data_IF_919000317487
#
_entry.id   IF_919000317487
#
_cell.length_a   1.000
_cell.length_b   1.000
_cell.length_c   1.000
_cell.angle_alpha   90.00
_cell.angle_beta   90.00
_cell.angle_gamma   90.00
#
_symmetry.space_group_name_H-M   'P 1'
#
loop_
_entity.id
_entity.type
_entity.pdbx_description
1 polymer ?
#
# COMPACT_ATOMS: atom_id res chain seq x y z
N UNK A 1 40.36 -3.43 -27.80
CA UNK A 1 40.12 -1.63 -27.71
C UNK A 1 38.84 -1.37 -26.39
N UNK A 2 39.35 -0.31 -25.60
CA UNK A 2 38.79 0.34 -24.53
C UNK A 2 37.69 -0.35 -23.75
N UNK A 3 38.24 -0.57 -22.38
CA UNK A 3 37.61 -1.07 -21.39
C UNK A 3 37.48 0.60 -20.22
N UNK A 4 36.05 0.24 -19.83
CA UNK A 4 36.14 1.76 -19.10
C UNK A 4 34.88 0.83 -17.85
N UNK A 5 35.89 0.83 -16.53
CA UNK A 5 35.91 1.48 -15.23
C UNK A 5 34.74 1.59 -14.38
N UNK A 6 34.56 0.57 -13.89
CA UNK A 6 33.58 0.51 -12.25
C UNK A 6 34.65 2.18 -11.62
N UNK A 7 33.94 2.76 -10.63
CA UNK A 7 34.46 4.01 -9.59
C UNK A 7 33.58 3.59 -8.40
N UNK A 8 34.42 2.99 -7.54
CA UNK A 8 34.55 3.17 -6.20
C UNK A 8 35.21 4.07 -5.90
N UNK A 9 33.77 5.06 -4.95
CA UNK A 9 34.53 6.03 -4.11
C UNK A 9 34.51 5.77 -2.77
N UNK A 10 35.20 5.59 -2.05
CA UNK A 10 35.74 5.42 -0.56
C UNK A 10 37.22 6.76 -0.43
N UNK A 11 36.55 7.36 0.42
CA UNK A 11 37.74 8.26 1.47
C UNK A 11 37.12 8.85 2.30
N UNK A 12 37.57 8.48 3.40
CA UNK A 12 38.59 9.06 4.70
C UNK A 12 37.84 10.79 5.46
N UNK A 13 38.46 11.13 6.20
CA UNK A 13 38.96 10.30 7.65
C UNK A 13 38.62 11.07 8.92
N UNK A 14 38.61 10.89 10.21
CA UNK A 14 39.25 11.97 11.23
C UNK A 14 38.79 12.68 11.30
N UNK A 15 38.21 13.32 12.72
CA UNK A 15 38.28 12.68 14.09
C UNK A 15 38.74 13.42 15.54
N UNK A 16 38.17 12.50 16.86
CA UNK A 16 38.81 12.82 17.95
C UNK A 16 38.72 14.11 18.95
N UNK A 17 38.13 13.75 19.71
CA UNK A 17 38.51 13.91 21.25
C UNK A 17 37.35 14.67 22.52
N UNK A 18 37.37 13.56 23.36
CA UNK A 18 37.01 13.92 24.80
C UNK A 18 36.41 13.23 25.77
N UNK A 19 37.93 13.07 26.61
CA UNK A 19 37.80 11.71 27.85
C UNK A 19 37.53 13.10 29.13
N UNK A 20 36.98 12.01 30.02
CA UNK A 20 36.99 12.43 31.60
C UNK A 20 36.08 12.13 31.65
N UNK A 21 36.01 10.90 32.95
CA UNK A 21 37.16 10.76 34.13
C UNK A 21 37.01 9.38 34.78
N UNK A 22 37.92 8.20 35.43
CA UNK A 22 37.44 7.25 36.13
C UNK A 22 37.59 7.87 37.89
N UNK A 23 36.76 7.20 38.25
CA UNK A 23 37.02 7.51 39.95
C UNK A 23 36.61 6.26 40.86
N UNK A 24 38.36 5.62 41.57
CA UNK A 24 38.61 4.59 41.62
C UNK A 24 37.87 4.53 43.38
N UNK A 25 37.81 3.74 44.23
CA UNK A 25 37.83 3.21 45.26
C UNK A 25 38.05 1.98 45.59
N UNK A 26 38.85 1.12 46.45
CA UNK A 26 39.22 -0.05 47.20
C UNK A 26 38.61 -0.36 47.92
N UNK A 27 37.91 -1.74 48.95
CA UNK A 27 39.21 -2.82 49.60
C UNK A 27 37.99 -3.51 49.86
N UNK A 28 38.27 -4.81 49.95
CA UNK A 28 38.89 -6.01 50.77
C UNK A 28 38.47 -7.02 50.64
N UNK A 29 39.75 -7.90 51.16
CA UNK A 29 40.02 -9.51 51.04
C UNK A 29 39.26 -10.01 52.24
N UNK A 30 38.25 -11.28 51.76
CA UNK A 30 37.90 -12.54 52.34
C UNK A 30 37.33 -13.72 51.47
N UNK A 31 37.60 -14.92 51.73
CA UNK A 31 37.09 -15.59 51.17
C UNK A 31 36.31 -16.52 52.44
N UNK A 32 35.75 -17.76 52.24
CA UNK A 32 35.69 -18.96 51.40
C UNK A 32 33.82 -19.18 50.87
N UNK A 33 33.81 -20.29 50.42
CA UNK A 33 33.16 -21.93 49.74
C UNK A 33 31.92 -21.61 49.85
N UNK A 34 31.48 -21.41 48.97
CA UNK A 34 30.02 -22.25 48.20
C UNK A 34 29.35 -22.04 46.62
N UNK A 35 30.00 -23.42 46.36
CA UNK A 35 28.84 -23.01 44.62
C UNK A 35 27.37 -23.70 45.33
N UNK A 36 26.10 -23.23 44.96
CA UNK A 36 25.96 -24.31 43.56
C UNK A 36 25.40 -23.16 42.55
N UNK A 37 25.01 -23.77 41.13
CA UNK A 37 24.10 -23.26 40.11
C UNK A 37 23.88 -21.83 39.43
N UNK A 38 24.42 -22.16 38.10
CA UNK A 38 24.13 -21.18 37.27
C UNK A 38 22.55 -21.43 36.24
N UNK A 39 22.00 -21.15 37.37
CA UNK A 39 20.40 -20.97 36.01
C UNK A 39 20.50 -19.96 35.07
N UNK A 40 21.24 -20.92 33.76
CA UNK A 40 20.81 -20.08 32.71
C UNK A 40 19.31 -19.25 32.82
N UNK A 41 19.17 -17.93 32.47
CA UNK A 41 18.22 -17.23 32.52
C UNK A 41 18.02 -17.71 30.33
N UNK A 42 17.52 -18.78 30.16
CA UNK A 42 16.76 -19.44 28.83
C UNK A 42 15.96 -17.98 28.22
N UNK A 43 16.54 -17.32 27.30
CA UNK A 43 15.53 -16.25 26.67
C UNK A 43 14.15 -16.77 26.61
N UNK A 44 13.24 -15.82 27.62
CA UNK A 44 11.66 -15.76 27.60
C UNK A 44 11.27 -15.14 25.94
N UNK A 45 12.25 -15.13 25.14
CA UNK A 45 11.78 -14.60 23.35
C UNK A 45 11.37 -15.46 22.64
N UNK A 46 11.91 -16.85 22.46
CA UNK A 46 11.55 -17.93 21.97
C UNK A 46 10.19 -18.30 21.86
N UNK A 47 9.32 -18.69 23.37
CA UNK A 47 7.90 -19.15 22.78
C UNK A 47 6.52 -17.63 23.44
N UNK A 48 6.95 -17.02 22.15
CA UNK A 48 5.90 -15.99 21.87
C UNK A 48 5.83 -16.23 20.11
N UNK A 49 6.35 -16.69 19.46
CA UNK A 49 6.07 -16.92 17.86
C UNK A 49 5.46 -18.06 17.39
N UNK A 50 5.19 -18.77 17.98
CA UNK A 50 4.61 -19.71 17.69
C UNK A 50 3.35 -20.51 18.29
N UNK A 51 2.36 -19.06 18.85
CA UNK A 51 1.12 -19.04 18.60
C UNK A 51 0.48 -18.10 18.08
N UNK A 52 0.54 -17.75 16.56
CA UNK A 52 -0.70 -16.58 16.17
C UNK A 52 -1.01 -17.05 14.55
N UNK A 53 -0.70 -18.15 14.45
CA UNK A 53 -0.86 -19.00 12.55
C UNK A 53 -2.49 -19.25 12.23
N UNK A 54 -3.10 -19.47 13.93
CA UNK A 54 -4.55 -19.86 13.96
C UNK A 54 -5.88 -18.41 13.83
N UNK A 55 -4.77 -17.39 13.89
CA UNK A 55 -5.60 -15.95 13.92
C UNK A 55 -6.75 -15.05 13.11
N UNK A 56 -5.07 -15.62 11.64
CA UNK A 56 -5.38 -14.74 10.51
C UNK A 56 -6.61 -14.98 9.74
N UNK A 57 -6.55 -16.07 9.37
CA UNK A 57 -8.07 -16.89 8.70
C UNK A 57 -9.28 -16.33 8.90
N UNK A 58 -9.20 -15.99 10.65
CA UNK A 58 -10.90 -15.19 10.87
C UNK A 58 -11.29 -13.83 9.91
N UNK A 59 -10.05 -13.24 9.72
CA UNK A 59 -10.21 -11.78 8.60
C UNK A 59 -10.16 -12.32 7.29
N UNK A 60 -10.37 -13.41 6.90
CA UNK A 60 -10.72 -14.39 5.62
C UNK A 60 -11.31 -13.61 4.84
N UNK A 61 -11.45 -13.04 3.72
CA UNK A 61 -12.34 -12.25 2.12
C UNK A 61 -13.15 -13.58 2.29
N UNK A 62 -14.49 -13.18 2.09
CA UNK A 62 -15.49 -13.45 1.75
C UNK A 62 -15.58 -13.76 0.13
N UNK A 63 -15.88 -15.22 -0.64
CA UNK A 63 -15.90 -15.43 -1.72
C UNK A 63 -17.02 -14.51 -2.66
N UNK A 64 -17.39 -14.03 -2.36
CA UNK A 64 -18.79 -12.95 -2.40
C UNK A 64 -18.09 -11.21 -2.21
N UNK A 65 -17.01 -10.93 -1.67
CA UNK A 65 -15.71 -10.07 -1.70
C UNK A 65 -15.16 -10.04 -2.95
N UNK A 66 -14.32 -11.34 -3.23
CA UNK A 66 -13.61 -11.68 -3.79
C UNK A 66 -14.42 -11.57 -5.77
N UNK A 67 -15.71 -11.85 -5.79
CA UNK A 67 -16.35 -11.88 -6.65
C UNK A 67 -16.35 -10.29 -7.24
N UNK A 68 -16.48 -9.07 -6.51
CA UNK A 68 -16.25 -8.14 -6.57
C UNK A 68 -15.08 -7.38 -7.29
N UNK A 69 -14.17 -7.83 -6.50
CA UNK A 69 -12.39 -7.50 -6.80
C UNK A 69 -12.73 -8.24 -8.32
N UNK A 70 -13.05 -9.49 -8.76
CA UNK A 70 -12.55 -9.53 -10.14
C UNK A 70 -13.96 -9.13 -10.85
N UNK A 71 -14.77 -8.49 -10.58
CA UNK A 71 -15.79 -7.93 -11.43
C UNK A 71 -15.02 -6.54 -11.32
N UNK A 72 -14.66 -5.71 -11.07
CA UNK A 72 -14.02 -4.73 -11.06
C UNK A 72 -12.62 -4.49 -12.30
N UNK A 73 -11.97 -5.69 -12.02
CA UNK A 73 -11.15 -6.13 -12.79
C UNK A 73 -11.17 -6.22 -14.54
N UNK A 74 -12.30 -7.17 -14.28
CA UNK A 74 -12.70 -7.07 -15.97
C UNK A 74 -14.07 -6.39 -16.27
N UNK A 75 -13.95 -5.26 -15.18
CA UNK A 75 -15.05 -3.89 -15.93
C UNK A 75 -14.43 -3.78 -17.40
N UNK A 76 -15.66 -3.58 -18.62
CA UNK A 76 -15.39 -2.93 -19.71
C UNK A 76 -14.68 -3.91 -20.90
N UNK A 77 -13.74 -4.85 -20.13
CA UNK A 77 -13.32 -5.82 -21.01
C UNK A 77 -14.02 -6.97 -21.88
N UNK A 78 -15.46 -7.08 -21.46
CA UNK A 78 -17.14 -7.50 -22.34
C UNK A 78 -16.21 -8.98 -21.46
N UNK A 79 -15.56 -9.71 -20.98
CA UNK A 79 -15.50 -10.83 -20.53
C UNK A 79 -15.89 -11.16 -18.78
N UNK A 80 -16.50 -12.02 -18.75
CA UNK A 80 -17.11 -12.81 -17.61
C UNK A 80 -16.34 -13.70 -16.53
N UNK A 81 -16.53 -13.98 -15.57
CA UNK A 81 -15.76 -14.51 -14.52
C UNK A 81 -16.67 -15.85 -13.99
N UNK A 82 -16.51 -17.41 -14.47
CA UNK A 82 -16.85 -17.93 -12.95
C UNK A 82 -15.67 -18.76 -11.83
N UNK A 83 -16.15 -18.75 -10.96
CA UNK A 83 -15.44 -19.55 -9.69
C UNK A 83 -15.41 -20.85 -9.78
N UNK A 84 -14.08 -21.39 -9.66
CA UNK A 84 -12.97 -22.51 -9.53
C UNK A 84 -13.17 -22.72 -9.15
N UNK A 85 -13.10 -22.90 -7.59
CA UNK A 85 -12.87 -23.71 -6.43
C UNK A 85 -11.46 -22.12 -6.04
N UNK A 86 -10.89 -23.30 -5.22
CA UNK A 86 -9.66 -22.71 -4.20
C UNK A 86 -8.89 -23.46 -4.44
N UNK A 87 -7.23 -22.73 -4.39
CA UNK A 87 -5.59 -22.96 -4.26
C UNK A 87 -5.37 -22.87 -2.85
N UNK A 88 -4.57 -23.97 -2.14
CA UNK A 88 -3.52 -23.25 -1.55
C UNK A 88 -1.86 -23.61 -1.76
N UNK A 89 -1.36 -22.59 -1.57
CA UNK A 89 0.23 -22.17 -1.58
C UNK A 89 0.83 -22.09 -1.02
N UNK A 90 1.60 -22.79 0.23
CA UNK A 90 2.52 -22.55 1.30
C UNK A 90 1.34 -22.03 2.35
N UNK A 91 1.58 -20.75 2.95
CA UNK A 91 0.37 -19.77 3.62
C UNK A 91 -0.42 -19.35 3.16
N UNK A 92 -0.76 -19.22 1.65
CA UNK A 92 -1.60 -18.35 0.99
C UNK A 92 -3.05 -19.42 0.68
N UNK A 93 -3.90 -18.83 0.52
CA UNK A 93 -5.16 -19.46 0.01
C UNK A 93 -5.87 -18.06 -0.82
N UNK A 94 -6.07 -19.17 -2.28
CA UNK A 94 -6.49 -18.19 -2.99
C UNK A 94 -8.22 -19.14 -3.81
N UNK A 95 -9.12 -17.90 -4.33
CA UNK A 95 -10.12 -18.16 -5.12
C UNK A 95 -9.52 -18.05 -6.24
N UNK A 96 -10.09 -18.92 -6.98
CA UNK A 96 -9.75 -19.35 -8.22
C UNK A 96 -10.63 -18.73 -9.35
N UNK A 97 -10.59 -18.06 -10.15
CA UNK A 97 -11.45 -17.84 -11.43
C UNK A 97 -11.47 -18.42 -12.83
N UNK A 98 -12.58 -18.86 -12.91
CA UNK A 98 -11.76 -18.68 -14.63
C UNK A 98 -12.89 -17.48 -15.66
N UNK A 99 -12.14 -17.00 -16.24
CA UNK A 99 -12.24 -15.74 -17.44
C UNK A 99 -12.64 -16.12 -18.40
N UNK A 100 -14.25 -15.88 -18.73
CA UNK A 100 -15.05 -16.43 -20.26
C UNK A 100 -15.57 -15.66 -20.93
N UNK A 101 -15.47 -15.83 -22.25
CA UNK A 101 -15.74 -14.40 -23.70
C UNK A 101 -16.85 -15.44 -24.16
N UNK A 102 -17.96 -15.23 -23.89
CA UNK A 102 -19.18 -16.63 -24.44
C UNK A 102 -18.80 -17.83 -23.84
N UNK A 103 -18.60 -18.54 -24.67
CA UNK A 103 -18.27 -20.49 -24.26
C UNK A 103 -16.56 -20.22 -24.06
N UNK A 104 -16.16 -19.45 -24.66
CA UNK A 104 -14.71 -19.53 -25.02
C UNK A 104 -13.72 -18.85 -23.39
N UNK A 105 -12.58 -20.05 -22.98
CA UNK A 105 -12.44 -19.76 -21.38
C UNK A 105 -10.95 -19.12 -21.88
N UNK A 106 -10.01 -17.99 -21.36
CA UNK A 106 -9.25 -18.04 -21.14
C UNK A 106 -8.37 -19.16 -20.52
N UNK A 107 -6.84 -19.57 -21.14
CA UNK A 107 -5.79 -20.27 -20.50
C UNK A 107 -5.09 -19.67 -19.32
N UNK A 108 -5.63 -18.15 -18.95
CA UNK A 108 -5.39 -18.05 -17.42
C UNK A 108 -6.29 -17.96 -16.89
N UNK A 109 -6.58 -17.56 -15.61
CA UNK A 109 -7.67 -17.31 -14.46
C UNK A 109 -7.52 -16.12 -13.67
N UNK A 110 -8.07 -15.54 -13.20
CA UNK A 110 -7.26 -15.02 -11.93
C UNK A 110 -7.67 -15.20 -10.59
N UNK A 111 -6.66 -15.23 -9.51
CA UNK A 111 -6.66 -15.68 -7.91
C UNK A 111 -6.97 -14.58 -7.30
N UNK A 112 -8.02 -14.50 -6.24
CA UNK A 112 -7.81 -13.54 -5.20
C UNK A 112 -7.26 -14.25 -3.64
N UNK A 113 -6.17 -13.40 -2.97
CA UNK A 113 -5.95 -14.06 -2.03
C UNK A 113 -6.59 -13.54 -0.63
N UNK A 114 -6.74 -14.77 0.05
CA UNK A 114 -8.25 -14.79 0.97
C UNK A 114 -7.88 -13.94 2.62
N UNK A 115 -6.81 -13.35 2.49
CA UNK A 115 -6.29 -12.37 3.04
C UNK A 115 -5.96 -11.26 2.87
N UNK A 116 -5.33 -10.66 2.20
CA UNK A 116 -4.60 -9.61 1.36
C UNK A 116 -5.85 -8.86 0.27
N UNK A 117 -6.72 -9.65 -0.36
CA UNK A 117 -7.62 -9.40 -1.09
C UNK A 117 -7.05 -8.54 -2.44
N UNK A 118 -5.32 -9.53 -2.86
CA UNK A 118 -5.02 -9.06 -3.81
C UNK A 118 -4.93 -9.87 -5.14
N UNK A 119 -5.19 -9.41 -6.20
CA UNK A 119 -5.45 -10.05 -7.41
C UNK A 119 -4.73 -10.83 -8.16
N UNK A 120 -4.31 -12.10 -8.58
CA UNK A 120 -3.25 -12.37 -8.84
C UNK A 120 -4.01 -12.94 -10.48
N UNK A 121 -2.58 -13.56 -10.89
CA UNK A 121 -2.57 -14.29 -12.47
C UNK A 121 -2.90 -15.63 -12.35
N UNK A 122 -3.46 -16.78 -12.66
CA UNK A 122 -3.63 -17.83 -12.43
C UNK A 122 -3.41 -18.66 -13.67
N UNK A 123 -2.01 -19.31 -14.06
CA UNK A 123 -1.89 -20.24 -15.21
C UNK A 123 -2.20 -21.61 -15.01
N UNK A 124 -3.25 -22.05 -15.79
CA UNK A 124 -3.82 -23.82 -15.80
C UNK A 124 -2.60 -24.34 -16.43
N UNK A 125 -1.66 -24.19 -17.23
CA UNK A 125 -1.13 -25.41 -17.87
C UNK A 125 -0.08 -25.17 -16.89
N UNK A 126 0.47 -24.14 -16.05
CA UNK A 126 1.75 -24.26 -15.55
C UNK A 126 1.50 -24.60 -13.43
N UNK A 127 -0.01 -24.62 -13.46
CA UNK A 127 -0.63 -25.07 -12.46
C UNK A 127 0.43 -23.62 -11.51
N UNK A 128 0.26 -22.43 -11.55
CA UNK A 128 0.91 -21.54 -10.61
C UNK A 128 0.28 -19.75 -10.75
N UNK A 129 0.72 -19.28 -9.29
CA UNK A 129 -0.05 -18.29 -9.55
C UNK A 129 1.50 -17.00 -9.57
N UNK A 130 1.15 -15.95 -10.66
CA UNK A 130 1.50 -14.91 -10.23
C UNK A 130 1.28 -13.31 -10.51
N UNK A 131 1.94 -12.20 -10.71
CA UNK A 131 1.39 -11.09 -10.54
C UNK A 131 0.48 -10.92 -11.50
N UNK A 132 -0.82 -9.57 -11.25
CA UNK A 132 -1.40 -9.57 -12.35
C UNK A 132 -1.69 -8.95 -13.06
N UNK A 133 0.28 -8.58 -13.55
CA UNK A 133 0.49 -7.44 -14.62
C UNK A 133 0.89 -8.52 -15.62
N UNK A 134 1.17 -9.59 -15.45
CA UNK A 134 1.60 -11.31 -16.17
C UNK A 134 -0.29 -11.54 -16.89
N UNK A 135 -1.37 -11.12 -16.09
CA UNK A 135 -2.41 -11.26 -17.03
C UNK A 135 -2.75 -10.82 -18.16
N UNK A 136 -3.21 -11.63 -19.34
CA UNK A 136 -3.60 -11.24 -20.46
C UNK A 136 -4.28 -10.33 -20.84
N UNK A 137 -5.56 -9.91 -20.38
CA UNK A 137 -6.39 -8.41 -20.07
C UNK A 137 -5.19 -7.54 -19.78
N UNK A 138 -4.25 -7.66 -18.99
CA UNK A 138 -4.20 -6.58 -18.17
C UNK A 138 -3.64 -5.21 -18.47
N UNK A 139 -4.65 -4.46 -18.32
CA UNK A 139 -4.08 -2.96 -19.31
C UNK A 139 -3.63 -1.85 -17.71
N UNK A 140 -2.26 -1.16 -17.76
CA UNK A 140 -1.12 -0.95 -17.67
C UNK A 140 -1.82 1.11 -16.77
N UNK A 141 -2.79 1.07 -17.82
CA UNK A 141 -3.15 2.21 -17.96
C UNK A 141 -4.52 2.53 -17.37
N UNK A 142 -5.65 1.44 -16.84
CA UNK A 142 -6.58 1.38 -16.25
C UNK A 142 -6.06 1.33 -14.95
N UNK A 143 -4.91 0.39 -14.54
CA UNK A 143 -4.63 -0.31 -13.27
C UNK A 143 -3.36 0.50 -13.33
N UNK A 144 -2.94 1.66 -13.65
CA UNK A 144 -2.05 2.76 -13.11
C UNK A 144 -2.57 3.14 -11.62
N UNK A 145 -1.98 3.12 -10.92
CA UNK A 145 -2.03 3.65 -9.18
C UNK A 145 -2.11 5.05 -9.22
N UNK A 146 -2.87 5.99 -9.44
CA UNK A 146 -2.79 7.57 -9.76
C UNK A 146 -3.31 7.81 -8.36
N UNK A 147 -1.80 8.37 -7.69
CA UNK A 147 -2.26 8.55 -6.77
C UNK A 147 -1.79 10.28 -7.03
N UNK A 148 -2.57 11.01 -5.91
CA UNK A 148 -2.72 12.46 -6.27
C UNK A 148 -2.23 12.99 -4.36
N UNK A 149 -0.93 13.62 -4.73
CA UNK A 149 -0.05 13.86 -3.51
C UNK A 149 0.22 15.11 -3.54
N UNK A 150 0.14 16.21 -2.71
CA UNK A 150 0.48 17.39 -2.64
C UNK A 150 -0.17 18.42 -1.79
N UNK A 151 0.40 19.57 -1.24
CA UNK A 151 -0.49 21.31 -0.85
C UNK A 151 -0.47 21.90 -1.81
N UNK A 152 -1.48 22.64 -2.13
CA UNK A 152 -1.87 23.42 -3.12
C UNK A 152 -2.61 24.65 -2.66
N UNK A 153 -2.48 25.80 -2.82
CA UNK A 153 -3.17 26.73 -2.29
C UNK A 153 -3.82 28.15 -3.65
N UNK A 154 -4.41 28.15 -2.94
CA UNK A 154 -5.32 29.73 -3.63
C UNK A 154 -5.39 30.63 -2.60
N UNK A 155 -5.29 31.94 -2.49
CA UNK A 155 -5.36 32.83 -1.75
C UNK A 155 -5.18 32.76 0.11
N UNK A 156 -6.41 32.13 0.43
CA UNK A 156 -6.37 32.04 2.12
C UNK A 156 -7.04 30.73 2.34
N UNK A 157 -7.24 30.04 1.07
CA UNK A 157 -7.89 28.31 1.00
C UNK A 157 -6.70 27.46 0.44
N UNK A 158 -6.32 26.35 1.54
CA UNK A 158 -5.54 25.32 1.10
C UNK A 158 -6.14 24.24 0.95
N UNK A 159 -5.88 23.05 -0.23
CA UNK A 159 -6.13 21.75 -0.07
C UNK A 159 -4.96 20.85 -0.24
N UNK A 160 -4.75 19.91 0.87
CA UNK A 160 -4.27 18.82 1.02
C UNK A 160 -4.62 17.56 0.45
N UNK A 161 -3.53 17.11 -0.44
CA UNK A 161 -4.02 15.24 -0.79
C UNK A 161 -2.98 14.14 -0.03
N UNK A 162 -3.32 13.70 0.46
CA UNK A 162 -2.85 12.43 0.82
C UNK A 162 -3.06 11.24 0.25
N UNK A 163 -2.06 10.43 -0.15
CA UNK A 163 -2.69 8.79 -0.61
C UNK A 163 -3.18 8.21 1.18
N UNK A 164 -4.10 7.44 0.63
CA UNK A 164 -4.96 6.92 1.80
C UNK A 164 -4.87 5.50 1.35
N UNK A 165 -4.61 4.56 0.04
CA UNK A 165 -4.56 3.49 -0.24
C UNK A 165 -3.83 3.65 -2.04
N UNK A 166 -3.66 2.54 -2.74
CA UNK A 166 -3.29 2.72 -4.12
C UNK A 166 -3.92 2.84 -4.70
N UNK A 167 -5.18 3.57 -4.68
CA UNK A 167 -6.24 4.05 -5.63
C UNK A 167 -6.93 5.56 -5.20
N UNK A 168 -6.45 5.77 -3.94
CA UNK A 168 -7.15 6.83 -3.39
C UNK A 168 -6.61 7.92 -2.72
N UNK A 169 -7.16 9.11 -2.30
CA UNK A 169 -6.64 10.33 -1.58
C UNK A 169 -7.36 10.84 -0.76
N UNK A 170 -7.17 11.03 0.28
CA UNK A 170 -7.71 12.03 1.78
C UNK A 170 -7.48 13.32 0.93
N UNK A 171 -8.73 13.79 0.85
CA UNK A 171 -8.45 15.41 0.77
C UNK A 171 -9.22 16.34 2.04
N UNK A 172 -7.91 17.04 2.33
CA UNK A 172 -8.18 18.00 3.75
C UNK A 172 -8.18 19.69 2.54
N UNK A 173 -9.53 20.41 2.88
CA UNK A 173 -9.63 21.71 2.57
C UNK A 173 -9.82 22.80 3.70
N UNK A 174 -9.18 23.57 4.01
CA UNK A 174 -8.64 24.57 4.92
C UNK A 174 -8.78 26.22 4.25
N UNK A 175 -9.10 26.77 5.11
CA UNK A 175 -9.51 28.49 5.33
C UNK A 175 -8.84 28.93 6.07
N UNK A 176 -7.31 29.54 5.69
CA UNK A 176 -6.68 29.93 7.05
C UNK A 176 -6.31 28.56 8.01
N UNK A 177 -6.42 29.08 9.22
CA UNK A 177 -5.79 27.73 9.99
C UNK A 177 -7.37 27.09 10.25
N UNK A 178 -8.32 27.03 9.78
CA UNK A 178 -9.63 26.21 9.96
C UNK A 178 -10.21 25.03 8.85
N UNK A 179 -10.18 23.78 9.40
CA UNK A 179 -10.36 22.96 8.62
C UNK A 179 -11.87 23.25 8.09
N UNK A 180 -12.61 23.27 6.77
CA UNK A 180 -13.70 23.45 6.37
C UNK A 180 -14.16 21.75 5.53
N UNK A 181 -13.38 21.13 4.99
CA UNK A 181 -13.99 20.02 4.94
C UNK A 181 -12.92 19.12 4.51
N UNK A 182 -13.34 17.67 4.54
CA UNK A 182 -12.61 16.27 4.83
C UNK A 182 -12.95 15.23 3.61
N UNK A 183 -12.55 14.54 3.10
CA UNK A 183 -13.07 13.45 2.29
C UNK A 183 -12.15 12.76 1.83
N UNK A 184 -13.08 11.36 0.57
CA UNK A 184 -11.98 10.93 0.05
C UNK A 184 -12.06 11.14 -1.71
N UNK A 185 -11.28 10.74 -2.55
CA UNK A 185 -11.07 11.19 -3.95
C UNK A 185 -10.44 10.14 -4.73
N UNK A 186 -11.10 9.23 -5.69
CA UNK A 186 -10.32 8.34 -6.67
C UNK A 186 -10.18 8.98 -8.03
N UNK A 187 -8.95 9.55 -8.08
CA UNK A 187 -8.72 10.30 -9.22
C UNK A 187 -8.23 8.69 -10.31
N UNK A 188 -8.89 9.32 -11.46
CA UNK A 188 -8.73 8.71 -12.98
C UNK A 188 -8.00 9.24 -13.69
N UNK A 189 -6.68 9.06 -13.81
CA UNK A 189 -5.55 10.09 -14.47
C UNK A 189 -5.44 11.68 -13.76
N UNK A 190 -6.15 12.47 -14.68
CA UNK A 190 -5.55 14.11 -14.38
C UNK A 190 -7.27 14.47 -13.64
N UNK A 191 -8.37 13.47 -13.60
CA UNK A 191 -9.30 14.00 -13.04
C UNK A 191 -9.76 12.88 -11.76
N UNK A 192 -10.73 13.87 -11.19
CA UNK A 192 -11.40 12.81 -10.00
C UNK A 192 -12.76 13.88 -9.91
N UNK A 193 -13.85 12.88 -9.54
CA UNK A 193 -14.69 13.86 -8.56
C UNK A 193 -15.46 13.37 -8.09
N UNK A 194 -15.78 14.48 -7.21
CA UNK A 194 -16.13 14.39 -5.55
C UNK A 194 -17.59 14.59 -5.26
N UNK A 195 -18.66 13.58 -4.50
CA UNK A 195 -20.11 14.06 -4.63
C UNK A 195 -20.53 13.57 -3.07
N UNK A 196 -20.58 15.23 -2.75
CA UNK A 196 -21.48 15.00 -1.06
C UNK A 196 -22.75 15.03 -1.52
N UNK A 197 -23.43 15.14 -0.46
CA UNK A 197 -24.81 15.94 0.16
C UNK A 197 -25.27 16.99 -0.51
N UNK A 198 -24.64 17.79 -0.38
CA UNK A 198 -24.17 19.42 -0.46
C UNK A 198 -24.00 20.08 -1.75
N UNK A 199 -22.98 18.91 -2.57
CA UNK A 199 -22.20 19.31 -3.44
C UNK A 199 -21.81 18.42 -4.38
N UNK A 200 -21.17 18.74 -5.61
CA UNK A 200 -20.27 17.74 -6.17
C UNK A 200 -19.26 18.90 -6.60
N UNK A 201 -18.33 18.36 -6.66
CA UNK A 201 -16.58 18.90 -7.43
C UNK A 201 -16.17 17.90 -8.27
N UNK A 202 -15.44 18.31 -9.65
CA UNK A 202 -14.79 18.25 -10.16
C UNK A 202 -13.17 18.48 -10.10
N UNK A 203 -12.12 17.78 -9.98
CA UNK A 203 -11.10 18.22 -9.69
C UNK A 203 -10.12 17.60 -11.15
N UNK A 204 -9.47 18.71 -11.53
CA UNK A 204 -8.38 18.56 -12.33
C UNK A 204 -7.06 18.78 -11.88
N UNK A 205 -6.18 17.66 -12.19
CA UNK A 205 -4.54 18.01 -11.71
C UNK A 205 -4.04 17.87 -12.95
N UNK A 206 -3.12 19.22 -13.54
CA UNK A 206 -2.53 19.70 -14.44
C UNK A 206 -1.20 19.80 -13.99
N UNK A 207 0.26 18.72 -13.54
CA UNK A 207 1.07 19.15 -13.35
C UNK A 207 0.97 19.56 -11.88
N UNK A 208 1.88 21.44 -11.51
CA UNK A 208 1.65 21.88 -10.45
C UNK A 208 0.00 23.00 -10.22
N UNK A 209 -0.71 22.33 -11.22
CA UNK A 209 -2.03 23.10 -10.62
C UNK A 209 -3.12 22.12 -10.88
N UNK A 210 -3.95 22.50 -9.11
CA UNK A 210 -5.03 21.83 -9.05
C UNK A 210 -6.67 22.44 -9.39
N UNK A 211 -7.34 22.30 -10.06
CA UNK A 211 -8.52 23.02 -10.56
C UNK A 211 -9.56 22.30 -9.78
N UNK A 212 -10.57 23.10 -9.11
CA UNK A 212 -11.68 22.71 -8.47
C UNK A 212 -13.00 23.56 -9.28
N UNK A 213 -13.38 22.68 -9.74
CA UNK A 213 -15.07 23.00 -10.52
C UNK A 213 -16.17 22.50 -9.95
N UNK A 214 -16.86 23.33 -9.14
CA UNK A 214 -17.85 23.14 -8.48
C UNK A 214 -19.25 23.31 -9.45
N UNK A 215 -20.04 21.94 -9.86
CA UNK A 215 -20.95 21.74 -11.01
C UNK A 215 -22.35 22.49 -10.09
N UNK A 216 -22.14 22.67 -8.49
CA UNK A 216 -23.66 23.37 -8.08
C UNK A 216 -23.22 24.44 -6.75
N UNK A 217 -22.41 25.14 -7.47
CA UNK A 217 -22.14 26.47 -6.45
C UNK A 217 -22.01 26.05 -5.17
N UNK A 218 -22.07 25.29 -4.22
CA UNK A 218 -22.47 25.03 -3.05
C UNK A 218 -20.76 24.37 -1.73
N UNK A 219 -19.65 24.20 -3.39
CA UNK A 219 -19.03 23.61 -2.11
C UNK A 219 -17.83 24.48 -1.01
N UNK A 220 -18.20 25.75 -1.92
CA UNK A 220 -17.19 27.24 -1.19
C UNK A 220 -15.38 26.94 -1.18
N UNK A 221 -15.08 26.12 -1.94
CA UNK A 221 -13.73 25.99 -2.32
C UNK A 221 -13.47 25.67 -3.95
N UNK A 222 -14.11 26.24 -4.58
CA UNK A 222 -13.56 26.03 -6.06
C UNK A 222 -12.76 27.11 -6.68
N UNK A 223 -12.03 26.82 -7.50
CA UNK A 223 -10.51 27.22 -7.89
C UNK A 223 -9.68 27.08 -8.53
N UNK A 224 -8.50 27.73 -8.42
CA UNK A 224 -7.32 26.91 -9.25
C UNK A 224 -6.07 26.99 -7.91
N UNK A 225 -5.63 26.19 -7.98
CA UNK A 225 -4.63 26.24 -6.70
C UNK A 225 -3.59 25.45 -7.95
N UNK A 226 -2.39 26.27 -6.46
CA UNK A 226 -0.76 25.87 -6.99
C UNK A 226 -0.24 25.16 -6.30
N UNK A 227 0.64 24.32 -6.57
CA UNK A 227 1.26 23.25 -5.66
C UNK A 227 2.04 24.51 -5.14
N UNK A 228 2.83 24.10 -3.68
CA UNK A 228 3.56 25.05 -2.28
C UNK A 228 4.78 24.16 -2.60
#
# INVERSE_FOLDING_TARGET
MKKRNLMIIACLCIGLFGACAVQENQDTLTGPEQEPAAEETVSAEEELMEQNTENIRDFALKQSDADQLISEKLDGTGYTFEADGIKEEEENHYYLYRICKGEEELKQGLAVDDISGEVFTYDYEADSVSGYEDFELYDAKKDELVLWDGSYSMDDVSISLLPADGASSEIHVSKGEKEIFTGMIYPDGDMAVLEEENFTVELTLDADELTVEDKKGKSGFSGNYVLE
#
